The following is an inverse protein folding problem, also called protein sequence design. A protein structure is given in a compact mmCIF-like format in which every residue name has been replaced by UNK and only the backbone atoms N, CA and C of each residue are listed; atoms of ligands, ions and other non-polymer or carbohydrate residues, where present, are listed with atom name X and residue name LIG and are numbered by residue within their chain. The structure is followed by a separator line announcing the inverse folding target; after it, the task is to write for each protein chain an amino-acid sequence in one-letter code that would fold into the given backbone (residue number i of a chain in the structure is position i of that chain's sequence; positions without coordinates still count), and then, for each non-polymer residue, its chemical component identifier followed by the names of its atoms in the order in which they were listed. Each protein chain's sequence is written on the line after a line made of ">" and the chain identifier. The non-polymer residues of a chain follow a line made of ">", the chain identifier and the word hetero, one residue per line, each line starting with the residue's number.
data_IF_565058498795
#
_entry.id   IF_565058498795
#
_cell.length_a   1.000
_cell.length_b   1.000
_cell.length_c   1.000
_cell.angle_alpha   90.00
_cell.angle_beta   90.00
_cell.angle_gamma   90.00
#
_symmetry.space_group_name_H-M   'P 1'
#
loop_
_entity.id
_entity.type
_entity.pdbx_description
1 polymer ?
#
# COMPACT_ATOMS: atom_id res chain seq x y z
N UNK A 1 0.42 -32.92 26.10
CA UNK A 1 1.08 -32.76 24.63
C UNK A 1 2.74 -32.38 25.05
N UNK A 2 3.40 -33.64 24.54
CA UNK A 2 4.63 -33.06 24.99
C UNK A 2 5.59 -32.03 23.78
N UNK A 3 6.68 -31.56 24.26
CA UNK A 3 7.36 -30.61 23.44
C UNK A 3 8.53 -30.60 23.43
N UNK A 4 9.04 -31.49 22.33
CA UNK A 4 10.87 -31.91 22.14
C UNK A 4 11.22 -30.92 21.54
N UNK A 5 12.69 -30.64 21.71
CA UNK A 5 13.57 -29.86 21.13
C UNK A 5 13.99 -29.62 19.85
N UNK A 6 14.53 -29.11 18.79
CA UNK A 6 14.75 -28.95 17.70
C UNK A 6 15.44 -27.77 17.47
N UNK A 7 16.53 -28.04 16.17
CA UNK A 7 17.10 -26.64 15.63
C UNK A 7 17.01 -26.14 14.58
N UNK A 8 16.79 -24.85 14.69
CA UNK A 8 16.28 -23.93 13.17
C UNK A 8 17.23 -23.80 12.31
N UNK A 9 17.17 -23.88 10.74
CA UNK A 9 18.36 -23.26 9.98
C UNK A 9 18.30 -21.71 9.75
N UNK A 10 19.43 -21.41 10.19
CA UNK A 10 19.20 -19.81 9.75
C UNK A 10 19.37 -19.28 8.26
N UNK A 11 18.57 -18.50 7.56
CA UNK A 11 18.56 -18.17 6.24
C UNK A 11 19.79 -17.75 6.40
N UNK A 12 20.75 -17.08 6.86
CA UNK A 12 21.70 -16.68 6.55
C UNK A 12 23.23 -17.74 7.27
N UNK A 13 23.97 -17.76 5.82
CA UNK A 13 24.95 -19.15 5.85
C UNK A 13 26.25 -18.50 7.09
N UNK A 14 25.93 -19.16 7.84
CA UNK A 14 26.91 -19.22 9.04
C UNK A 14 26.62 -19.10 10.43
N UNK A 15 26.64 -20.03 11.70
CA UNK A 15 25.86 -19.85 12.55
C UNK A 15 24.64 -20.59 12.85
N UNK A 16 24.62 -21.98 13.14
CA UNK A 16 23.18 -22.66 13.83
C UNK A 16 22.54 -21.79 14.97
N UNK A 17 22.15 -21.00 15.57
CA UNK A 17 21.47 -20.49 16.91
C UNK A 17 20.25 -20.08 17.65
N UNK A 18 19.44 -21.23 17.27
CA UNK A 18 18.45 -21.53 18.16
C UNK A 18 17.75 -22.54 18.37
N UNK A 19 17.92 -22.76 19.67
CA UNK A 19 17.40 -24.06 20.63
C UNK A 19 15.59 -23.60 20.58
N UNK A 20 15.00 -24.23 19.18
CA UNK A 20 13.04 -24.06 19.57
C UNK A 20 12.68 -25.60 20.25
N UNK A 21 11.28 -25.18 20.90
CA UNK A 21 10.57 -26.43 20.79
C UNK A 21 9.41 -26.61 19.94
N UNK A 22 9.15 -28.16 19.84
CA UNK A 22 7.67 -28.26 18.91
C UNK A 22 6.75 -29.37 19.72
N UNK A 23 6.08 -29.90 19.18
CA UNK A 23 4.77 -30.37 19.82
C UNK A 23 4.23 -31.66 18.39
N UNK A 24 3.71 -32.48 18.31
CA UNK A 24 2.73 -33.23 17.42
C UNK A 24 1.77 -33.26 18.05
N UNK A 25 0.78 -32.12 17.00
CA UNK A 25 -0.45 -32.08 17.31
C UNK A 25 -1.75 -32.58 16.38
N UNK A 26 -2.91 -33.39 16.67
CA UNK A 26 -3.46 -33.70 15.38
C UNK A 26 -4.31 -32.49 15.50
N UNK A 27 -4.38 -31.76 13.79
CA UNK A 27 -4.84 -30.90 12.70
C UNK A 27 -6.04 -30.54 12.74
N UNK A 28 -6.66 -29.54 13.57
CA UNK A 28 -8.24 -29.92 13.22
C UNK A 28 -9.18 -29.52 11.71
N UNK A 29 -7.79 -29.12 11.12
CA UNK A 29 -8.37 -28.51 9.55
C UNK A 29 -7.90 -30.13 8.79
N UNK A 30 -6.64 -30.45 8.91
CA UNK A 30 -6.45 -31.72 7.91
C UNK A 30 -6.59 -32.86 8.61
N UNK A 31 -6.98 -33.29 9.75
CA UNK A 31 -6.61 -33.98 10.15
C UNK A 31 -5.25 -34.92 10.69
N UNK A 32 -4.30 -34.76 9.93
CA UNK A 32 -3.23 -35.12 9.79
C UNK A 32 -2.41 -34.97 11.29
N UNK A 33 -1.57 -35.51 11.99
CA UNK A 33 -0.48 -35.06 13.08
C UNK A 33 0.49 -34.89 12.26
N UNK A 34 0.76 -33.63 12.69
CA UNK A 34 1.55 -32.51 12.34
C UNK A 34 2.30 -32.23 13.49
N UNK A 35 3.86 -32.15 13.07
CA UNK A 35 4.63 -31.11 14.01
C UNK A 35 4.44 -29.55 13.77
N UNK A 36 4.23 -28.60 14.95
CA UNK A 36 3.99 -27.93 15.79
C UNK A 36 5.09 -26.92 16.52
N UNK A 37 5.59 -25.68 15.97
CA UNK A 37 6.53 -24.86 17.28
C UNK A 37 5.57 -24.70 18.46
N UNK A 38 6.60 -24.34 19.41
CA UNK A 38 6.01 -23.87 20.71
C UNK A 38 5.55 -22.53 20.62
N UNK A 39 6.24 -21.60 19.80
CA UNK A 39 6.06 -20.49 19.76
C UNK A 39 4.11 -20.20 18.78
N UNK A 40 3.76 -21.23 17.57
CA UNK A 40 2.79 -21.05 17.20
C UNK A 40 1.50 -21.94 17.82
N UNK A 41 2.02 -22.37 18.66
CA UNK A 41 1.26 -23.32 19.64
C UNK A 41 0.74 -22.25 20.53
N UNK A 42 1.93 -21.75 21.22
CA UNK A 42 1.43 -21.13 22.73
C UNK A 42 1.22 -19.62 22.39
N UNK A 43 1.82 -18.80 21.48
CA UNK A 43 1.94 -17.36 21.32
C UNK A 43 0.41 -17.37 20.02
N UNK A 44 0.58 -17.61 19.15
CA UNK A 44 -0.59 -17.63 18.03
C UNK A 44 -1.84 -18.05 18.14
N UNK A 45 -1.79 -19.38 19.35
CA UNK A 45 -2.48 -20.22 19.68
C UNK A 45 -3.14 -20.93 18.64
N UNK A 46 -2.50 -21.03 17.64
CA UNK A 46 -2.52 -22.14 16.86
C UNK A 46 -2.70 -23.57 16.85
N UNK A 47 -4.12 -24.06 17.02
CA UNK A 47 -4.49 -25.61 16.72
C UNK A 47 -4.67 -26.48 16.15
N UNK A 48 -3.73 -25.33 14.72
CA UNK A 48 -3.40 -26.48 13.43
C UNK A 48 -1.98 -26.33 13.10
N UNK A 49 -1.82 -27.12 11.83
CA UNK A 49 -0.59 -27.15 11.25
C UNK A 49 -0.31 -26.12 10.57
N UNK A 50 1.55 -26.12 10.78
CA UNK A 50 1.62 -25.03 9.61
C UNK A 50 1.66 -24.71 8.27
N UNK A 51 1.07 -25.75 7.72
CA UNK A 51 0.66 -25.63 6.42
C UNK A 51 -0.67 -25.31 6.05
N UNK A 52 -1.18 -25.41 6.64
CA UNK A 52 -3.02 -25.24 7.28
C UNK A 52 -3.24 -23.89 7.03
N UNK A 53 -2.53 -23.20 8.48
CA UNK A 53 -1.99 -21.99 8.88
C UNK A 53 -1.67 -21.18 7.12
N UNK A 54 -0.59 -21.45 6.81
CA UNK A 54 0.02 -20.86 5.69
C UNK A 54 -1.26 -21.09 4.40
N UNK A 55 -1.79 -21.57 4.36
CA UNK A 55 -2.78 -22.08 3.37
C UNK A 55 -4.14 -20.76 3.72
N UNK A 56 -4.60 -20.83 5.00
CA UNK A 56 -5.34 -19.91 5.61
C UNK A 56 -5.38 -18.55 5.47
N UNK A 57 -3.62 -18.11 5.71
CA UNK A 57 -3.13 -16.87 5.63
C UNK A 57 -2.92 -16.26 3.97
N UNK A 58 -2.88 -17.01 3.30
CA UNK A 58 -2.77 -16.86 1.34
C UNK A 58 -3.78 -16.87 1.39
N UNK A 59 -5.20 -17.35 1.85
CA UNK A 59 -6.53 -17.35 0.94
C UNK A 59 -7.36 -15.90 2.14
N UNK A 60 -6.98 -15.30 2.79
CA UNK A 60 -7.25 -14.27 3.81
C UNK A 60 -6.63 -12.95 2.72
N UNK A 61 -5.52 -13.27 2.90
CA UNK A 61 -4.27 -12.26 1.54
C UNK A 61 -4.72 -11.98 0.57
N UNK A 62 -5.56 -13.13 -0.36
CA UNK A 62 -5.79 -13.04 -1.59
C UNK A 62 -7.46 -12.17 -1.41
N UNK A 63 -8.08 -12.30 -0.27
CA UNK A 63 -9.14 -11.80 -0.35
C UNK A 63 -9.07 -10.11 0.05
N UNK A 64 -8.25 -10.33 0.40
CA UNK A 64 -7.93 -8.48 1.05
C UNK A 64 -6.71 -7.92 -0.23
N UNK A 65 -6.39 -8.87 -1.21
CA UNK A 65 -5.67 -7.76 -2.73
C UNK A 65 -5.34 -9.19 -3.74
N UNK A 66 -6.22 -8.18 -4.40
CA UNK A 66 -6.68 -9.04 -5.49
C UNK A 66 -5.69 -9.25 -6.50
N UNK A 67 -4.86 -8.34 -6.13
CA UNK A 67 -3.16 -7.98 -7.45
C UNK A 67 -2.71 -8.35 -6.62
N UNK A 68 -2.46 -9.18 -5.65
CA UNK A 68 -1.06 -9.58 -4.85
C UNK A 68 -0.60 -9.18 -3.23
N UNK A 69 0.43 -9.29 -2.96
CA UNK A 69 0.53 -8.80 -1.45
C UNK A 69 0.93 -7.50 -1.04
N UNK A 70 1.60 -6.70 -2.09
CA UNK A 70 2.20 -5.21 -1.98
C UNK A 70 0.75 -4.31 -2.66
N UNK A 71 -0.59 -4.76 -3.15
CA UNK A 71 -1.35 -4.21 -3.39
C UNK A 71 -2.60 -3.01 -2.89
N UNK A 72 -1.93 -1.81 -2.48
CA UNK A 72 -2.85 -0.82 -1.25
C UNK A 72 -3.66 -0.22 -1.71
N UNK A 73 -5.10 -1.25 -2.75
CA UNK A 73 -5.91 -0.24 -3.75
C UNK A 73 -5.24 0.55 -4.80
N UNK A 74 -4.43 -0.05 -5.76
CA UNK A 74 -3.76 0.89 -6.32
C UNK A 74 -2.97 2.21 -5.47
N UNK A 75 -2.78 2.26 -4.57
CA UNK A 75 -2.43 3.67 -3.86
C UNK A 75 -0.94 3.72 -3.71
N UNK A 76 -0.07 4.62 -4.20
CA UNK A 76 1.15 4.74 -3.84
C UNK A 76 1.55 5.87 -2.97
N UNK A 77 2.50 6.31 -3.08
CA UNK A 77 3.37 7.56 -1.93
C UNK A 77 4.62 7.66 -3.21
N UNK A 78 4.82 9.01 -4.21
CA UNK A 78 6.29 9.07 -4.13
C UNK A 78 7.28 9.69 -3.48
N UNK A 79 8.47 9.61 -3.47
CA UNK A 79 9.75 10.70 -2.67
C UNK A 79 9.08 12.33 -2.32
N UNK A 80 8.58 12.76 -3.43
CA UNK A 80 7.85 14.04 -3.34
C UNK A 80 6.93 13.76 -2.07
N UNK A 81 5.85 13.31 -1.97
CA UNK A 81 5.05 13.08 -1.09
C UNK A 81 3.70 13.05 -1.30
N UNK A 82 3.48 13.21 -2.79
CA UNK A 82 2.01 12.54 -3.37
C UNK A 82 1.83 11.53 -3.77
N UNK A 83 0.12 11.51 -3.85
CA UNK A 83 -0.13 10.20 -3.91
C UNK A 83 -0.32 9.77 -5.08
N UNK A 84 -0.29 8.73 -5.62
CA UNK A 84 -0.74 7.87 -6.93
C UNK A 84 -1.54 7.18 -6.72
N UNK A 85 -2.65 7.26 -7.39
CA UNK A 85 -3.87 6.25 -7.45
C UNK A 85 -3.74 5.31 -8.96
N UNK A 86 -3.66 3.98 -8.67
CA UNK A 86 -4.04 3.21 -10.02
C UNK A 86 -5.51 3.57 -10.54
N UNK A 87 -5.43 4.05 -11.81
CA UNK A 87 -6.63 4.00 -12.76
C UNK A 87 -6.68 3.08 -13.73
N UNK A 88 -8.23 2.16 -13.88
CA UNK A 88 -8.65 1.61 -15.01
C UNK A 88 -8.67 1.78 -16.41
N UNK A 89 -8.70 0.61 -16.94
CA UNK A 89 -8.06 1.36 -18.46
C UNK A 89 -9.33 1.60 -19.01
N UNK A 90 -10.50 1.37 -18.47
CA UNK A 90 -11.70 1.70 -19.22
C UNK A 90 -12.63 3.38 -18.16
N UNK A 91 -11.27 3.40 -17.36
CA UNK A 91 -11.91 4.43 -16.60
C UNK A 91 -12.20 6.10 -17.21
N UNK A 92 -13.06 7.02 -17.25
CA UNK A 92 -13.15 8.19 -18.08
C UNK A 92 -11.75 9.04 -17.58
N UNK A 93 -10.56 8.92 -16.80
CA UNK A 93 -9.80 9.99 -16.33
C UNK A 93 -8.73 9.01 -16.56
N UNK A 94 -8.43 8.28 -17.84
CA UNK A 94 -7.49 6.93 -17.73
C UNK A 94 -6.68 8.00 -18.65
N UNK A 95 -6.36 9.16 -19.50
CA UNK A 95 -5.97 9.61 -19.96
C UNK A 95 -4.68 10.26 -19.22
N UNK A 96 -5.34 10.80 -17.85
CA UNK A 96 -4.30 11.39 -16.85
C UNK A 96 -3.56 10.58 -16.10
N UNK A 97 -3.80 9.26 -16.11
CA UNK A 97 -2.61 8.11 -16.31
C UNK A 97 -1.30 8.30 -16.62
N UNK A 98 -0.30 7.84 -15.95
CA UNK A 98 0.93 7.24 -16.44
C UNK A 98 1.36 6.81 -17.47
N UNK A 99 2.42 6.01 -17.88
CA UNK A 99 2.45 5.08 -18.43
C UNK A 99 2.56 3.60 -17.46
N UNK A 100 2.81 4.07 -16.46
CA UNK A 100 2.33 2.62 -15.45
C UNK A 100 1.38 2.71 -14.86
N UNK A 101 0.18 3.44 -15.37
CA UNK A 101 -1.75 3.01 -15.30
C UNK A 101 -1.82 3.83 -14.20
N UNK A 102 -1.40 4.86 -13.55
CA UNK A 102 -1.05 5.63 -12.33
C UNK A 102 -1.30 7.06 -12.42
N UNK A 103 -2.35 7.88 -11.83
CA UNK A 103 -2.18 9.43 -12.24
C UNK A 103 -1.80 9.77 -10.39
N UNK A 104 -1.75 11.28 -10.41
CA UNK A 104 -2.06 12.02 -9.16
C UNK A 104 -3.19 12.11 -8.92
N UNK A 105 -3.41 11.65 -7.52
CA UNK A 105 -4.85 11.71 -6.94
C UNK A 105 -5.17 13.30 -6.84
N UNK A 106 -4.32 14.05 -6.01
CA UNK A 106 -5.07 15.07 -6.12
C UNK A 106 -5.30 15.95 -7.77
N UNK A 107 -5.06 15.42 -8.70
CA UNK A 107 -5.71 16.08 -10.12
C UNK A 107 -6.42 15.49 -10.70
N UNK A 108 -6.77 14.27 -10.23
CA UNK A 108 -8.26 13.21 -10.09
C UNK A 108 -8.94 14.07 -9.85
N UNK A 109 -9.07 14.13 -8.19
CA UNK A 109 -10.12 14.75 -7.18
C UNK A 109 -10.25 16.10 -7.84
N UNK A 110 -9.65 16.95 -8.10
CA UNK A 110 -9.96 18.51 -8.54
C UNK A 110 -10.42 17.99 -10.04
N UNK A 111 -10.01 16.99 -10.89
CA UNK A 111 -11.02 16.90 -12.41
C UNK A 111 -12.14 16.49 -12.12
N UNK A 112 -12.12 15.58 -11.23
CA UNK A 112 -14.25 15.04 -10.98
C UNK A 112 -14.59 16.27 -10.49
N UNK A 113 -13.91 17.19 -9.92
CA UNK A 113 -14.78 17.98 -8.95
C UNK A 113 -15.36 19.02 -10.03
N UNK A 114 -14.44 18.99 -11.38
CA UNK A 114 -14.40 20.38 -12.26
C UNK A 114 -15.67 19.43 -13.55
N UNK A 115 -15.18 18.20 -13.18
CA UNK A 115 -16.51 17.10 -14.54
C UNK A 115 -15.79 17.72 -15.64
N UNK A 116 -13.99 17.89 -15.59
CA UNK A 116 -13.47 17.11 -17.12
C UNK A 116 -11.98 16.70 -16.73
N UNK A 117 -11.50 16.42 -17.73
CA UNK A 117 -9.76 16.30 -17.85
C UNK A 117 -9.37 17.76 -17.69
N UNK A 118 -7.98 17.44 -16.53
CA UNK A 118 -7.33 19.01 -16.11
C UNK A 118 -6.51 19.24 -17.24
N UNK A 119 -5.75 19.84 -17.95
CA UNK A 119 -4.96 20.54 -19.04
C UNK A 119 -3.85 20.57 -18.46
N UNK A 120 -2.77 20.44 -19.30
CA UNK A 120 -1.19 20.52 -18.41
C UNK A 120 -1.05 21.97 -17.85
N UNK A 121 -1.50 23.16 -18.06
CA UNK A 121 -1.27 24.07 -17.99
C UNK A 121 -2.32 24.21 -16.49
N UNK A 122 -2.53 23.76 -16.26
CA UNK A 122 -3.63 23.56 -14.99
C UNK A 122 -2.58 22.97 -13.86
N UNK A 123 -2.69 23.27 -12.57
CA UNK A 123 -1.42 23.54 -11.71
C UNK A 123 -2.55 23.21 -10.34
N UNK A 124 -2.07 22.16 -9.29
CA UNK A 124 -3.35 22.03 -8.42
C UNK A 124 -1.71 22.45 -6.73
N UNK A 125 -2.75 23.77 -6.25
CA UNK A 125 -1.88 23.93 -5.03
C UNK A 125 -3.18 23.01 -3.81
N UNK A 126 -1.75 22.71 -2.39
CA UNK A 126 -2.53 22.07 -1.02
C UNK A 126 -2.52 23.43 -0.36
N UNK A 127 -3.48 23.82 0.24
CA UNK A 127 -3.82 25.14 1.40
C UNK A 127 -2.82 24.93 2.32
N UNK A 128 -3.05 23.38 2.60
CA UNK A 128 -2.40 23.01 3.97
C UNK A 128 -0.83 22.87 3.92
N UNK A 129 -0.27 22.63 2.51
CA UNK A 129 1.19 22.35 1.82
C UNK A 129 1.35 20.85 2.20
N UNK A 130 0.12 19.94 3.11
CA UNK A 130 0.51 18.52 2.80
C UNK A 130 0.00 17.54 1.56
N UNK A 131 0.93 17.30 0.75
CA UNK A 131 0.26 16.69 -0.57
C UNK A 131 0.02 15.42 -0.53
N UNK A 132 -0.41 14.65 0.80
CA UNK A 132 -0.88 13.76 1.01
C UNK A 132 -2.42 14.19 1.30
N UNK A 133 -2.70 15.02 1.75
CA UNK A 133 -4.11 15.43 1.95
C UNK A 133 -4.56 16.11 0.61
N UNK A 134 -5.87 15.26 0.25
CA UNK A 134 -6.33 15.40 -1.26
C UNK A 134 -7.81 15.47 -0.98
N UNK A 135 -8.29 16.05 0.40
CA UNK A 135 -9.40 16.52 0.33
C UNK A 135 -10.18 17.66 -0.92
N UNK A 136 -11.23 17.74 -1.71
CA UNK A 136 -11.27 19.14 -2.44
C UNK A 136 -11.23 20.43 -1.69
N UNK A 137 -11.71 20.28 -0.94
CA UNK A 137 -11.44 21.91 0.07
C UNK A 137 -10.25 22.48 0.20
N UNK A 138 -9.52 21.37 0.83
CA UNK A 138 -7.50 21.58 0.34
C UNK A 138 -6.80 21.74 -0.86
N UNK A 139 -7.76 21.29 -1.81
CA UNK A 139 -7.19 22.03 -3.22
C UNK A 139 -7.80 23.43 -3.54
N UNK A 140 -6.88 23.96 -4.42
CA UNK A 140 -6.70 24.75 -5.55
C UNK A 140 -6.23 24.77 -6.46
N UNK A 141 -7.30 25.19 -7.59
CA UNK A 141 -6.95 24.96 -9.25
C UNK A 141 -6.91 26.50 -9.67
N UNK A 142 -5.00 26.32 -9.97
CA UNK A 142 -4.55 27.33 -10.40
C UNK A 142 -4.16 27.06 -12.46
N UNK A 143 -4.10 28.23 -13.10
CA UNK A 143 -4.28 28.06 -14.35
C UNK A 143 -2.63 28.93 -14.32
N UNK A 144 -1.71 28.49 -15.13
CA UNK A 144 -0.87 29.26 -16.11
C UNK A 144 -1.58 30.30 -16.79
N UNK A 145 -1.32 31.66 -16.65
CA UNK A 145 -1.36 32.93 -17.45
C UNK A 145 -0.09 32.96 -17.80
N UNK A 146 0.41 32.72 -18.89
CA UNK A 146 1.79 33.30 -19.70
C UNK A 146 3.24 33.83 -19.25
N UNK A 147 2.85 33.66 -17.90
CA UNK A 147 4.46 33.96 -17.18
C UNK A 147 5.26 32.47 -16.95
N UNK A 148 6.29 32.37 -17.06
CA UNK A 148 7.34 31.56 -16.34
C UNK A 148 7.95 32.20 -15.41
N UNK A 149 7.44 31.99 -13.82
CA UNK A 149 7.78 32.16 -12.36
C UNK A 149 7.26 31.82 -11.23
N UNK A 150 7.79 32.20 -10.12
CA UNK A 150 6.92 32.08 -9.05
C UNK A 150 5.41 33.19 -8.82
N UNK A 151 4.92 31.70 -8.35
CA UNK A 151 3.64 32.01 -8.08
C UNK A 151 3.09 32.40 -6.60
N UNK A 152 2.60 33.41 -6.04
CA UNK A 152 2.31 33.36 -4.59
C UNK A 152 1.24 32.31 -4.24
N UNK A 153 0.67 31.82 -3.23
CA UNK A 153 -0.86 31.56 -2.86
C UNK A 153 -1.65 32.44 -2.07
N UNK A 154 -2.26 33.05 -2.70
CA UNK A 154 -3.01 34.42 -1.69
C UNK A 154 -3.44 33.59 -0.54
N UNK A 155 -3.60 32.21 -0.48
CA UNK A 155 -4.11 31.58 0.67
C UNK A 155 -2.76 31.65 1.96
N UNK A 156 -2.29 30.95 1.57
CA UNK A 156 -0.68 30.15 2.43
C UNK A 156 0.85 31.07 2.47
N UNK A 157 0.63 32.04 1.36
CA UNK A 157 1.44 32.93 0.89
C UNK A 157 2.92 32.30 0.38
N UNK A 158 2.96 30.91 0.17
CA UNK A 158 4.09 30.48 -0.32
C UNK A 158 3.92 30.34 -2.04
N UNK A 159 5.10 30.68 -2.28
CA UNK A 159 5.68 30.48 -3.61
C UNK A 159 5.68 29.32 -4.25
N UNK A 160 5.32 29.27 -5.26
CA UNK A 160 6.11 27.75 -5.96
C UNK A 160 6.43 28.37 -7.57
N UNK A 161 7.53 27.45 -7.66
CA UNK A 161 7.84 27.88 -9.14
C UNK A 161 6.92 27.19 -10.54
N UNK A 162 6.42 27.81 -11.13
CA UNK A 162 6.02 27.28 -12.27
C UNK A 162 6.80 27.19 -13.53
N UNK A 163 7.30 25.94 -13.76
CA UNK A 163 8.36 25.40 -14.40
C UNK A 163 7.81 25.20 -16.22
#
# INVERSE_FOLDING_TARGET
>A
MKFQPYYVKSLNKKKYKQKSYRAKIKCPICKEKRWVDKYAFKKMKTKQCGSCTARLLLEKHRKENERGPGWRGGRSKTKQGYIRIWIEKEDEYIEMAGRDGRALEHRLVMAKHVGRLLKRNEIIHHKDGNRANNKIENLELLTRKNHQGIMTCPHCQKEFLIK
#
